data_IF_974893608068
#
_entry.id   IF_974893608068
#
_cell.length_a   1.000
_cell.length_b   1.000
_cell.length_c   1.000
_cell.angle_alpha   90.00
_cell.angle_beta   90.00
_cell.angle_gamma   90.00
#
_symmetry.space_group_name_H-M   'P 1'
#
loop_
_entity.id
_entity.type
_entity.pdbx_description
1 polymer ?
#
# COMPACT_ATOMS: atom_id res chain seq x y z
N UNK A 1 -10.06 1.53 25.75
CA UNK A 1 -8.77 0.47 25.37
C UNK A 1 -7.75 0.29 25.94
N UNK A 2 -7.34 -0.83 25.95
CA UNK A 2 -6.09 -1.57 27.07
C UNK A 2 -5.09 -1.72 26.08
N UNK A 3 -4.13 -1.06 27.23
CA UNK A 3 -2.40 -0.96 26.78
C UNK A 3 -1.75 -2.42 25.74
N UNK A 4 -1.23 -2.79 24.78
CA UNK A 4 -1.25 -3.92 24.51
C UNK A 4 0.36 -3.62 23.53
N UNK A 5 1.52 -3.59 24.07
CA UNK A 5 2.65 -3.61 23.10
C UNK A 5 2.73 -5.14 22.32
N UNK A 6 2.33 -6.05 23.00
CA UNK A 6 2.66 -7.19 22.70
C UNK A 6 1.71 -7.31 21.28
N UNK A 7 0.68 -6.59 20.93
CA UNK A 7 -0.04 -6.54 19.38
C UNK A 7 0.70 -5.35 18.44
N UNK A 8 1.40 -4.10 19.21
CA UNK A 8 1.88 -3.46 18.92
C UNK A 8 3.35 -4.14 18.11
N UNK A 9 4.11 -4.84 18.67
CA UNK A 9 5.23 -5.43 18.64
C UNK A 9 5.04 -7.26 17.10
N UNK A 10 4.31 -7.47 17.58
CA UNK A 10 3.39 -7.93 16.30
C UNK A 10 2.84 -7.43 15.12
N UNK A 11 2.34 -6.56 15.21
CA UNK A 11 1.74 -5.89 14.04
C UNK A 11 2.82 -5.62 12.76
N UNK A 12 4.00 -5.12 13.68
CA UNK A 12 4.98 -4.46 12.90
C UNK A 12 5.32 -5.08 11.60
N UNK A 13 5.28 -6.29 11.63
CA UNK A 13 5.73 -7.04 10.45
C UNK A 13 4.99 -6.62 9.82
N UNK A 14 3.88 -5.85 9.36
CA UNK A 14 3.22 -5.12 8.29
C UNK A 14 3.51 -3.85 7.93
N UNK A 15 3.97 -2.98 8.95
CA UNK A 15 4.86 -1.80 8.31
C UNK A 15 6.24 -2.11 7.77
N UNK A 16 6.58 -2.84 8.58
CA UNK A 16 7.99 -3.58 8.22
C UNK A 16 8.13 -3.50 6.46
N UNK A 17 7.33 -4.25 6.14
CA UNK A 17 6.77 -4.59 5.16
C UNK A 17 6.43 -3.42 3.89
N UNK A 18 5.88 -2.36 4.26
CA UNK A 18 5.63 -1.38 3.67
C UNK A 18 6.84 -0.53 3.50
N UNK A 19 7.38 -0.39 4.76
CA UNK A 19 9.17 0.46 4.48
C UNK A 19 9.99 -0.23 3.25
N UNK A 20 10.02 -1.80 3.67
CA UNK A 20 10.82 -2.40 2.34
C UNK A 20 10.14 -2.10 0.75
N UNK A 21 8.96 -1.81 0.82
CA UNK A 21 8.07 -1.85 -0.23
C UNK A 21 9.09 -0.37 -0.81
N UNK A 22 8.39 0.94 0.09
CA UNK A 22 8.98 1.74 -0.43
C UNK A 22 10.45 2.30 -0.76
N UNK A 23 11.28 0.93 -0.13
CA UNK A 23 12.72 1.40 -0.44
C UNK A 23 12.90 0.44 -1.70
N UNK A 24 12.34 -0.18 -2.45
CA UNK A 24 12.78 -1.31 -3.83
C UNK A 24 12.36 0.05 -4.78
N UNK A 25 11.56 0.82 -4.54
CA UNK A 25 11.81 2.20 -5.39
C UNK A 25 13.16 2.85 -5.55
N UNK A 26 14.10 2.59 -4.49
CA UNK A 26 15.14 3.94 -4.49
C UNK A 26 14.59 5.28 -3.17
N UNK A 27 13.51 5.33 -3.00
CA UNK A 27 12.85 6.28 -2.22
C UNK A 27 13.03 6.15 -0.52
N UNK A 28 13.49 6.87 0.09
CA UNK A 28 13.58 6.81 1.43
C UNK A 28 11.95 7.03 2.31
N UNK A 29 11.92 6.27 3.29
CA UNK A 29 10.99 6.21 3.94
C UNK A 29 11.20 7.23 5.43
N UNK A 30 9.78 7.89 6.00
CA UNK A 30 9.85 8.21 7.52
C UNK A 30 8.44 7.58 7.55
N UNK A 31 8.03 7.21 8.84
CA UNK A 31 7.34 6.65 9.33
C UNK A 31 6.67 8.10 10.52
N UNK A 32 5.35 8.48 10.11
CA UNK A 32 3.93 8.87 10.98
C UNK A 32 3.51 8.04 12.04
N UNK A 33 3.39 8.51 13.63
CA UNK A 33 2.80 8.15 14.16
C UNK A 33 1.69 8.74 14.30
N UNK A 34 0.20 8.67 13.51
CA UNK A 34 -0.66 9.47 14.15
C UNK A 34 -1.39 9.55 15.48
N UNK A 35 -0.81 9.75 16.18
CA UNK A 35 -1.33 9.72 17.79
C UNK A 35 -2.94 9.70 18.55
N UNK A 36 -3.68 9.12 19.20
CA UNK A 36 -4.44 8.80 19.83
C UNK A 36 -4.75 9.03 20.38
N UNK A 37 -5.82 10.40 21.46
CA UNK A 37 -5.92 9.82 22.82
C UNK A 37 -5.50 8.62 23.71
N UNK A 38 -5.83 7.45 22.89
CA UNK A 38 -5.67 6.31 23.68
C UNK A 38 -4.64 5.53 24.04
N UNK A 39 -3.37 6.04 22.87
CA UNK A 39 -2.28 5.73 22.36
C UNK A 39 -1.80 5.81 24.21
N UNK A 40 -0.55 4.62 24.41
CA UNK A 40 0.28 4.66 25.58
C UNK A 40 1.83 4.93 25.40
N UNK A 41 1.96 5.65 26.09
CA UNK A 41 4.20 6.00 25.71
C UNK A 41 4.46 4.57 25.72
N UNK A 42 4.26 3.51 26.18
CA UNK A 42 4.64 2.03 26.06
C UNK A 42 4.92 1.56 24.19
N UNK A 43 3.30 1.90 24.15
CA UNK A 43 3.16 1.41 22.71
C UNK A 43 3.66 2.21 21.73
N UNK A 44 3.84 3.15 21.74
CA UNK A 44 4.48 4.52 21.20
C UNK A 44 5.73 4.62 21.37
N UNK A 45 6.90 4.48 22.30
CA UNK A 45 8.51 3.88 22.40
C UNK A 45 8.29 2.42 22.23
N UNK A 46 7.63 1.54 21.79
CA UNK A 46 7.91 0.04 21.19
C UNK A 46 8.02 0.73 20.24
N UNK A 47 7.21 0.92 19.32
CA UNK A 47 7.13 1.30 17.66
C UNK A 47 8.23 2.02 17.58
N UNK A 48 9.01 3.25 18.12
CA UNK A 48 9.98 4.11 17.99
C UNK A 48 10.87 3.18 17.69
N UNK A 49 11.15 2.18 18.95
CA UNK A 49 12.69 1.22 18.90
C UNK A 49 12.56 0.26 18.21
N UNK A 50 11.57 -0.51 17.21
CA UNK A 50 11.09 -1.25 16.47
C UNK A 50 11.43 -0.97 14.95
N UNK A 51 11.09 0.91 14.94
CA UNK A 51 11.33 1.48 13.45
C UNK A 51 12.79 1.44 13.39
N UNK A 52 13.65 2.41 14.61
CA UNK A 52 15.06 2.30 14.62
C UNK A 52 15.80 0.71 14.53
N UNK A 53 15.13 -0.10 14.70
CA UNK A 53 15.90 -1.91 14.04
C UNK A 53 15.79 -2.28 12.96
N UNK A 54 15.12 -1.20 12.14
CA UNK A 54 15.01 -1.32 10.57
C UNK A 54 15.74 0.12 10.00
N UNK A 55 16.04 0.74 10.74
CA UNK A 55 17.02 1.97 10.35
C UNK A 55 15.93 2.75 9.46
N UNK A 56 14.65 3.14 9.94
CA UNK A 56 13.64 3.94 9.71
C UNK A 56 13.34 5.29 10.61
N UNK A 57 13.75 6.59 9.84
CA UNK A 57 13.14 7.56 11.03
C UNK A 57 11.32 7.58 11.16
N UNK A 58 11.16 7.41 12.58
CA UNK A 58 9.67 7.67 12.86
C UNK A 58 9.47 9.06 14.04
N UNK A 59 8.69 9.63 13.58
CA UNK A 59 8.08 10.39 14.28
C UNK A 59 6.72 10.98 14.86
N UNK A 60 6.05 11.10 15.64
CA UNK A 60 5.18 11.67 16.19
C UNK A 60 3.88 12.45 15.95
N UNK A 61 3.14 12.39 15.68
CA UNK A 61 2.30 13.30 14.74
C UNK A 61 0.67 13.69 15.60
N UNK A 62 0.84 15.08 16.25
CA UNK A 62 -0.59 15.32 16.88
C UNK A 62 -1.43 16.01 16.33
N UNK A 63 -1.56 16.09 14.75
CA UNK A 63 -1.65 17.54 13.79
C UNK A 63 -3.64 17.06 14.13
N UNK A 64 -3.90 16.07 14.79
CA UNK A 64 -5.18 16.26 14.76
C UNK A 64 -5.79 17.07 15.81
N UNK A 65 -4.79 16.69 16.76
CA UNK A 65 -5.02 17.65 18.56
C UNK A 65 -4.27 19.13 18.60
N UNK A 66 -3.46 19.12 18.14
CA UNK A 66 -2.48 20.30 18.14
C UNK A 66 -2.02 21.10 16.88
N UNK A 67 -3.06 20.53 16.29
CA UNK A 67 -2.97 21.12 14.63
C UNK A 67 -1.20 21.71 14.06
N UNK A 68 -0.93 22.33 13.05
CA UNK A 68 0.61 22.89 12.49
C UNK A 68 1.77 22.48 13.93
N UNK A 69 1.37 22.98 14.92
CA UNK A 69 2.42 22.28 15.91
C UNK A 69 2.66 20.75 15.80
N UNK A 70 1.13 19.85 16.18
CA UNK A 70 1.60 18.88 16.28
C UNK A 70 2.19 18.07 14.83
N UNK A 71 3.12 18.84 13.82
CA UNK A 71 2.85 18.47 12.67
C UNK A 71 4.75 18.72 12.19
N UNK A 72 5.20 19.65 13.35
CA UNK A 72 6.71 20.28 13.20
C UNK A 72 7.88 19.54 12.96
N UNK A 73 8.22 18.40 14.49
CA UNK A 73 8.92 17.32 14.28
C UNK A 73 8.90 16.26 12.88
N UNK A 74 7.84 15.93 12.83
CA UNK A 74 7.31 14.99 11.37
C UNK A 74 8.08 15.98 10.11
N UNK A 75 7.88 17.42 9.90
CA UNK A 75 8.26 17.89 8.83
C UNK A 75 9.42 18.23 9.01
N UNK A 76 10.16 18.84 9.75
CA UNK A 76 11.95 18.50 10.36
C UNK A 76 12.53 17.46 9.63
N UNK A 77 11.65 16.14 10.34
CA UNK A 77 12.65 14.75 9.76
C UNK A 77 12.22 15.00 8.48
N UNK A 78 11.22 14.37 7.91
CA UNK A 78 11.09 14.62 6.54
C UNK A 78 12.09 15.10 5.78
N UNK A 79 12.30 16.85 5.94
CA UNK A 79 13.02 18.02 5.11
C UNK A 79 14.68 17.11 5.19
N UNK A 80 15.04 16.98 6.70
CA UNK A 80 16.24 16.05 6.88
C UNK A 80 16.27 14.87 5.96
N UNK A 81 15.33 13.95 6.07
CA UNK A 81 15.58 12.46 5.11
C UNK A 81 15.90 12.90 3.84
N UNK A 82 15.21 13.95 3.46
CA UNK A 82 15.42 14.07 1.73
C UNK A 82 16.59 14.70 1.37
N UNK A 83 16.63 15.31 2.35
CA UNK A 83 18.38 16.62 2.12
C UNK A 83 19.41 15.47 2.10
N UNK A 84 19.59 14.25 3.17
CA UNK A 84 20.68 13.70 3.46
C UNK A 84 20.48 12.45 2.37
N UNK A 85 19.60 11.97 2.11
CA UNK A 85 19.18 10.83 1.20
C UNK A 85 18.42 10.86 -0.01
N UNK A 86 18.93 11.25 -0.81
CA UNK A 86 18.47 11.56 -2.46
C UNK A 86 17.99 10.30 -3.13
N UNK A 87 16.81 10.62 -3.60
CA UNK A 87 15.75 9.39 -4.28
C UNK A 87 16.92 9.21 -5.42
N UNK A 88 16.63 7.84 -5.63
CA UNK A 88 16.92 7.02 -7.21
C UNK A 88 16.28 6.30 -7.16
N UNK A 89 15.05 7.04 -8.06
CA UNK A 89 13.78 6.52 -8.16
C UNK A 89 14.17 5.45 -9.28
N UNK A 90 13.71 4.32 -9.04
CA UNK A 90 13.21 3.00 -9.92
C UNK A 90 11.98 2.64 -10.20
N UNK A 91 11.14 2.45 -11.22
CA UNK A 91 10.23 1.56 -11.65
C UNK A 91 10.63 -0.18 -10.79
N UNK A 92 9.35 -0.76 -10.43
CA UNK A 92 9.45 -1.65 -10.30
C UNK A 92 9.21 -2.57 -11.51
N UNK A 93 9.12 -2.48 -12.84
CA UNK A 93 8.95 -3.24 -13.77
C UNK A 93 8.75 -2.04 -15.10
N UNK A 94 9.07 -2.36 -16.40
CA UNK A 94 9.44 -1.79 -17.69
C UNK A 94 7.75 -2.22 -18.35
N UNK A 95 7.05 -0.93 -18.79
CA UNK A 95 5.94 -0.73 -19.39
C UNK A 95 5.83 -1.68 -20.55
N UNK A 96 7.11 -2.30 -21.21
CA UNK A 96 7.55 -3.22 -22.36
C UNK A 96 6.90 -4.65 -21.92
N UNK A 97 7.28 -4.74 -20.69
CA UNK A 97 6.41 -6.00 -20.14
C UNK A 97 4.80 -6.81 -20.40
N UNK A 98 4.54 -7.62 -20.96
CA UNK A 98 3.02 -7.95 -20.66
C UNK A 98 2.41 -7.81 -19.75
N UNK A 99 1.00 -7.84 -20.08
CA UNK A 99 0.19 -7.66 -18.49
C UNK A 99 0.21 -8.56 -17.55
N UNK A 100 0.61 -9.83 -17.97
CA UNK A 100 0.20 -10.64 -16.83
C UNK A 100 2.18 -10.95 -16.33
N UNK A 101 3.12 -10.52 -17.07
CA UNK A 101 4.31 -9.85 -16.25
C UNK A 101 4.70 -9.22 -15.68
N UNK A 102 3.71 -7.64 -15.76
CA UNK A 102 3.62 -6.75 -14.66
C UNK A 102 2.82 -7.02 -13.29
N UNK A 103 1.54 -7.82 -13.72
CA UNK A 103 0.56 -8.01 -12.18
C UNK A 103 1.60 -9.25 -11.59
N UNK A 104 2.21 -10.18 -11.66
CA UNK A 104 3.56 -11.29 -11.66
C UNK A 104 4.41 -10.92 -10.75
N UNK A 105 5.04 -9.72 -11.34
CA UNK A 105 5.79 -8.82 -10.66
C UNK A 105 5.46 -7.90 -9.07
N UNK A 106 4.36 -7.06 -9.42
CA UNK A 106 3.63 -6.70 -8.55
C UNK A 106 3.34 -7.60 -6.93
N UNK A 107 2.82 -8.97 -7.64
CA UNK A 107 2.43 -9.71 -6.54
C UNK A 107 3.48 -10.76 -5.76
N UNK A 108 4.57 -10.88 -6.58
CA UNK A 108 5.81 -11.38 -6.22
C UNK A 108 6.46 -10.16 -5.44
N UNK A 109 7.00 -8.81 -5.89
CA UNK A 109 7.86 -8.34 -5.29
C UNK A 109 7.39 -7.11 -4.36
N UNK A 110 6.50 -7.20 -4.25
CA UNK A 110 5.38 -5.97 -3.33
C UNK A 110 4.39 -6.85 -2.32
N UNK A 111 3.74 -7.70 -2.89
CA UNK A 111 3.06 -8.25 -2.07
C UNK A 111 3.46 -9.89 -1.29
N UNK A 112 4.57 -10.32 -1.88
CA UNK A 112 5.44 -11.64 -1.59
C UNK A 112 4.60 -12.74 -2.17
N UNK A 113 3.43 -12.29 -2.55
CA UNK A 113 2.64 -13.85 -3.25
C UNK A 113 3.66 -14.40 -3.82
N UNK A 114 3.55 -15.92 -4.34
CA UNK A 114 3.97 -17.06 -5.23
C UNK A 114 3.55 -17.14 -6.25
N UNK A 115 2.70 -16.55 -6.41
CA UNK A 115 1.20 -17.20 -8.01
C UNK A 115 0.37 -16.30 -8.40
N UNK A 116 -0.17 -15.88 -9.62
CA UNK A 116 -0.88 -15.15 -9.74
C UNK A 116 -2.00 -16.15 -10.81
N UNK A 117 -3.41 -16.66 -10.31
CA UNK A 117 -4.48 -17.41 -11.29
C UNK A 117 -4.93 -15.96 -12.10
N UNK A 118 -5.20 -16.37 -13.13
CA UNK A 118 -6.37 -15.37 -14.14
C UNK A 118 -7.43 -15.84 -14.60
N UNK A 119 -8.75 -15.49 -13.94
CA UNK A 119 -9.80 -16.14 -14.36
C UNK A 119 -10.02 -16.08 -15.62
N UNK A 120 -11.17 -16.63 -16.50
CA UNK A 120 -11.16 -16.83 -17.56
C UNK A 120 -11.46 -15.11 -18.97
N UNK A 121 -12.53 -14.51 -17.70
CA UNK A 121 -12.48 -13.28 -18.15
C UNK A 121 -11.96 -12.46 -17.70
N UNK A 122 -10.79 -12.05 -17.14
CA UNK A 122 -9.41 -11.72 -17.05
C UNK A 122 -9.02 -12.02 -18.05
N UNK A 123 -8.35 -13.16 -18.78
CA UNK A 123 -7.75 -14.09 -19.88
C UNK A 123 -8.41 -13.56 -21.21
N UNK A 124 -9.72 -12.73 -21.26
CA UNK A 124 -10.20 -12.50 -22.51
C UNK A 124 -9.87 -11.14 -22.39
N UNK A 125 -9.94 -10.20 -21.64
CA UNK A 125 -9.67 -8.47 -21.19
C UNK A 125 -8.75 -8.40 -21.86
N UNK A 126 -7.31 -9.06 -21.44
CA UNK A 126 -5.57 -9.06 -21.64
C UNK A 126 -5.77 -9.53 -23.20
N UNK A 127 -6.16 -10.50 -23.77
CA UNK A 127 -6.09 -10.21 -25.19
C UNK A 127 -7.04 -8.93 -25.87
N UNK A 128 -7.87 -8.56 -25.34
CA UNK A 128 -8.68 -7.26 -25.54
C UNK A 128 -7.59 -5.90 -25.52
N UNK A 129 -7.61 -5.79 -24.40
CA UNK A 129 -6.19 -4.93 -23.82
C UNK A 129 -5.07 -5.05 -24.98
N UNK A 130 -4.59 -5.95 -25.27
CA UNK A 130 -3.28 -6.37 -26.30
C UNK A 130 -3.82 -6.06 -27.80
N UNK A 131 -5.25 -6.77 -28.33
CA UNK A 131 -5.40 -5.77 -29.47
C UNK A 131 -5.66 -4.80 -29.78
N UNK A 132 -5.98 -3.91 -28.87
CA UNK A 132 -5.93 -2.42 -29.06
C UNK A 132 -4.97 -1.13 -28.52
N UNK A 133 -4.09 -2.29 -28.37
CA UNK A 133 -2.72 -1.90 -27.99
C UNK A 133 -2.39 -0.92 -26.30
N UNK A 134 -3.14 -1.08 -25.72
CA UNK A 134 -2.97 -0.70 -24.37
C UNK A 134 -2.46 -1.40 -23.19
N UNK A 135 -1.48 -2.67 -23.91
CA UNK A 135 -0.60 -3.46 -23.16
C UNK A 135 0.48 -2.78 -22.22
N UNK A 136 0.91 -1.79 -22.83
CA UNK A 136 2.02 -0.85 -22.43
C UNK A 136 1.64 0.28 -20.95
N UNK A 137 0.42 0.04 -20.58
CA UNK A 137 0.01 0.72 -19.63
C UNK A 137 0.20 -0.08 -18.21
N UNK A 138 0.61 1.34 -17.27
CA UNK A 138 0.85 0.60 -15.80
C UNK A 138 -0.28 -0.41 -15.49
N UNK A 139 -0.06 -1.06 -14.33
CA UNK A 139 -1.27 -1.92 -13.61
C UNK A 139 -1.45 -0.78 -12.14
N UNK A 140 -3.01 -1.00 -12.01
CA UNK A 140 -3.19 -0.82 -10.72
C UNK A 140 -3.73 -1.72 -10.08
N UNK A 141 -3.55 -2.26 -8.77
CA UNK A 141 -3.95 -3.61 -8.12
C UNK A 141 -4.93 -2.62 -7.32
N UNK A 142 -6.13 -3.54 -7.72
CA UNK A 142 -7.57 -3.23 -6.53
C UNK A 142 -7.73 -4.72 -5.82
N UNK A 143 -7.36 -4.72 -4.70
CA UNK A 143 -7.50 -5.40 -3.45
C UNK A 143 -7.91 -5.25 -1.98
N UNK A 144 -8.46 -6.27 -1.35
CA UNK A 144 -8.84 -5.72 0.23
C UNK A 144 -7.53 -4.48 0.88
N UNK A 145 -7.77 -4.01 1.41
CA UNK A 145 -7.35 -2.81 2.16
C UNK A 145 -6.63 -3.74 3.37
N UNK A 146 -7.21 -4.70 3.88
CA UNK A 146 -6.59 -5.56 5.11
C UNK A 146 -5.53 -6.54 5.23
N UNK A 147 -5.18 -6.73 4.04
CA UNK A 147 -3.91 -7.97 3.60
C UNK A 147 -3.26 -6.97 2.85
N UNK A 148 -1.95 -7.86 2.50
CA UNK A 148 -1.13 -7.61 1.50
C UNK A 148 -1.32 -9.05 0.53
N UNK A 149 -2.47 -9.72 0.82
CA UNK A 149 -3.22 -11.09 -0.33
C UNK A 149 -4.28 -10.30 -0.32
N UNK A 150 -4.95 -11.09 -1.10
CA UNK A 150 -6.48 -10.83 -1.93
C UNK A 150 -7.36 -11.63 -0.59
N UNK A 151 -7.27 -12.10 0.49
CA UNK A 151 -8.04 -12.88 1.48
C UNK A 151 -7.71 -11.65 3.05
N UNK A 152 -8.39 -11.30 3.36
CA UNK A 152 -9.04 -10.04 4.01
C UNK A 152 -8.59 -10.60 5.73
N UNK A 153 -8.80 -11.71 5.70
CA UNK A 153 -8.02 -12.13 6.80
C UNK A 153 -6.84 -12.92 7.41
N UNK A 154 -5.71 -12.57 6.16
CA UNK A 154 -4.53 -12.78 6.47
C UNK A 154 -3.81 -11.64 6.61
N UNK A 155 -3.78 -11.17 8.02
CA UNK A 155 -3.24 -10.08 8.73
C UNK A 155 -1.85 -9.99 9.09
N UNK A 156 -1.24 -9.09 9.06
CA UNK A 156 0.06 -9.01 9.20
C UNK A 156 0.69 -8.91 8.05
N UNK A 157 2.01 -10.22 7.78
CA UNK A 157 2.67 -9.86 6.49
C UNK A 157 2.66 -11.26 5.68
N UNK A 158 2.02 -11.90 5.44
CA UNK A 158 1.29 -13.07 4.74
C UNK A 158 2.48 -13.28 3.15
N UNK A 159 2.92 -14.54 3.38
CA UNK A 159 4.11 -14.88 2.01
C UNK A 159 3.19 -15.71 1.44
N UNK A 160 3.97 -16.22 0.33
CA UNK A 160 3.27 -17.49 -0.50
C UNK A 160 2.25 -17.89 -0.67
N UNK A 161 1.63 -16.93 -0.71
CA UNK A 161 -0.12 -16.84 -1.11
C UNK A 161 -0.16 -17.08 -2.47
N UNK A 162 -1.58 -17.33 -3.40
CA UNK A 162 -1.77 -16.99 -4.71
C UNK A 162 -2.72 -15.69 -4.44
N UNK A 163 -2.64 -14.83 -5.51
CA UNK A 163 -3.79 -13.77 -5.78
C UNK A 163 -4.49 -14.38 -7.14
N UNK A 164 -5.64 -14.27 -6.83
CA UNK A 164 -6.65 -14.39 -8.59
C UNK A 164 -7.09 -12.93 -9.08
N UNK A 165 -6.59 -12.93 -10.12
CA UNK A 165 -7.28 -12.02 -11.22
C UNK A 165 -8.52 -12.47 -11.85
N UNK A 166 -9.72 -11.79 -11.02
CA UNK A 166 -10.99 -11.93 -12.29
C UNK A 166 -11.52 -10.90 -12.84
N UNK A 167 -10.88 -9.82 -12.95
CA UNK A 167 -10.85 -8.74 -13.71
C UNK A 167 -9.86 -7.65 -14.32
N UNK A 168 -10.02 -7.49 -15.82
CA UNK A 168 -9.12 -6.43 -15.89
C UNK A 168 -9.87 -5.22 -16.48
N UNK A 169 -9.54 -3.63 -15.84
CA UNK A 169 -10.49 -2.71 -16.89
C UNK A 169 -9.45 -1.67 -16.92
N UNK A 170 -9.03 -1.34 -18.42
CA UNK A 170 -8.32 -0.26 -18.07
C UNK A 170 -9.58 1.46 -18.15
N UNK A 171 -8.47 1.93 -17.35
CA UNK A 171 -8.66 3.74 -17.36
C UNK A 171 -8.04 4.12 -18.19
N UNK A 172 -8.43 4.27 -19.32
CA UNK A 172 -7.67 5.12 -20.33
C UNK A 172 -7.18 6.79 -19.80
N UNK A 173 -8.65 7.36 -19.88
CA UNK A 173 -8.29 8.85 -19.14
C UNK A 173 -7.51 8.84 -18.01
N UNK A 174 -7.23 7.62 -16.68
CA UNK A 174 -6.08 7.87 -16.15
C UNK A 174 -4.60 7.28 -16.25
N UNK A 175 -4.82 6.84 -17.42
CA UNK A 175 -3.16 6.06 -18.26
C UNK A 175 -3.28 4.53 -17.43
N UNK A 176 -3.82 4.06 -16.69
CA UNK A 176 -3.60 2.53 -16.02
C UNK A 176 -4.94 1.35 -16.42
N UNK A 177 -4.25 0.29 -16.14
CA UNK A 177 -5.24 -0.64 -16.07
C UNK A 177 -5.15 -1.44 -14.52
N UNK A 178 -6.67 -1.26 -14.03
CA UNK A 178 -6.89 -1.66 -12.82
C UNK A 178 -7.62 -3.50 -12.97
N UNK A 179 -6.47 -3.98 -11.96
CA UNK A 179 -6.60 -5.43 -12.00
C UNK A 179 -7.58 -5.43 -10.41
N UNK A 180 -8.42 -6.29 -10.55
CA UNK A 180 -9.73 -6.44 -9.51
C UNK A 180 -9.50 -7.73 -8.98
N UNK A 181 -9.28 -7.98 -8.15
CA UNK A 181 -8.99 -9.12 -6.98
C UNK A 181 -10.01 -9.32 -5.77
N UNK A 182 -10.32 -10.49 -5.89
CA UNK A 182 -11.73 -11.02 -4.69
C UNK A 182 -12.56 -10.01 -4.78
N UNK A 183 -13.09 -9.54 -3.33
CA UNK A 183 -14.22 -8.65 -3.36
C UNK A 183 -13.99 -6.91 -3.02
N UNK A 184 -13.46 -6.50 -3.77
CA UNK A 184 -13.24 -4.89 -3.62
C UNK A 184 -13.82 -4.27 -4.32
N UNK A 185 -14.75 -3.20 -3.42
CA UNK A 185 -15.38 -1.97 -3.78
C UNK A 185 -15.10 -1.06 -4.48
N UNK A 186 -14.99 -0.37 -5.62
CA UNK A 186 -14.31 0.62 -6.22
C UNK A 186 -14.37 1.90 -5.43
N UNK A 187 -15.77 2.04 -5.10
CA UNK A 187 -16.02 3.52 -4.31
C UNK A 187 -16.55 3.40 -2.74
N UNK A 188 -15.47 2.79 -1.90
CA UNK A 188 -16.12 2.51 -0.61
C UNK A 188 -16.71 3.60 0.13
N UNK A 189 -17.67 3.58 1.01
CA UNK A 189 -18.23 5.15 1.83
C UNK A 189 -19.43 6.03 1.14
N UNK A 190 -18.86 5.73 -0.39
CA UNK A 190 -20.45 7.01 -1.08
C UNK A 190 -22.03 5.92 -0.66
N UNK A 191 -22.80 6.99 -0.27
CA UNK A 191 -24.15 6.35 0.28
C UNK A 191 -24.79 6.61 -0.94
N UNK A 192 -25.77 5.30 -1.10
CA UNK A 192 -26.50 4.98 -2.06
C UNK A 192 -27.58 6.40 -2.69
N UNK A 193 -27.74 7.14 -1.16
CA UNK A 193 -28.63 8.46 -1.86
C UNK A 193 -26.88 9.67 -1.64
N UNK A 194 -26.88 10.54 -2.97
CA UNK A 194 -26.33 11.87 -2.82
C UNK A 194 -26.49 12.62 -1.54
N UNK A 195 -25.17 13.29 -0.90
CA UNK A 195 -25.61 13.95 0.46
C UNK A 195 -26.28 15.15 -0.36
N UNK A 196 -25.70 15.60 -1.66
CA UNK A 196 -26.31 16.71 -1.99
C UNK A 196 -27.84 16.85 -2.16
N UNK A 197 -28.62 15.77 -2.52
CA UNK A 197 -30.37 15.49 -2.22
C UNK A 197 -30.79 15.80 -0.75
N UNK A 198 -30.03 15.59 0.56
CA UNK A 198 -30.50 16.13 1.54
C UNK A 198 -30.43 17.36 2.01
N UNK A 199 -30.04 18.54 0.63
CA UNK A 199 -30.24 19.41 1.33
C UNK A 199 -31.77 20.75 1.17
#
# INVERSE_FOLDING_TARGET
TEENVEAVRAGFANLKRHVENIRKFGIPAVVAINEFVSDTEAEIAALKELCASIDVPVELASVWADGAEGGVALAETLVKTIDENPANYTRLYDNDLSVQEKIEKIVTEIYRGSKVNFEKKAQTQIAQIVQNGWDKLPICMAKTQYSFSDNPNALGAPENFEITIRELVPKLGAGFIVALTGDVMTMPGLPKRPAALNM
#
